data_IF_770929327504
#
_entry.id   IF_770929327504
#
_cell.length_a   1.000
_cell.length_b   1.000
_cell.length_c   1.000
_cell.angle_alpha   90.00
_cell.angle_beta   90.00
_cell.angle_gamma   90.00
#
_symmetry.space_group_name_H-M   'P 1'
#
loop_
_entity.id
_entity.type
_entity.pdbx_description
1 polymer ?
#
# COMPACT_ATOMS: atom_id res chain seq x y z
N UNK A 1 10.88 9.65 17.51
CA UNK A 1 10.93 10.86 17.36
C UNK A 1 9.25 11.01 16.88
N UNK A 2 8.29 12.04 17.43
CA UNK A 2 7.37 12.55 17.00
C UNK A 2 7.08 12.99 15.80
N UNK A 3 6.69 12.77 14.82
CA UNK A 3 6.03 13.50 13.59
C UNK A 3 4.46 14.40 13.68
N UNK A 4 4.71 15.45 13.56
CA UNK A 4 3.40 16.45 13.72
C UNK A 4 2.67 16.34 12.72
N UNK A 5 3.04 16.05 11.23
CA UNK A 5 1.91 15.25 10.21
C UNK A 5 1.59 14.00 10.79
N UNK A 6 2.33 13.15 11.16
CA UNK A 6 1.49 12.20 11.74
C UNK A 6 0.75 12.56 12.77
N UNK A 7 0.89 13.07 13.78
CA UNK A 7 0.06 13.58 14.88
C UNK A 7 -1.45 14.17 14.22
N UNK A 8 -1.23 15.09 12.87
CA UNK A 8 -2.57 15.54 12.15
C UNK A 8 -3.29 14.98 11.61
N UNK A 9 -2.54 13.52 10.73
CA UNK A 9 -3.22 12.50 10.49
C UNK A 9 -3.97 11.81 11.71
N UNK A 10 -3.64 11.10 13.06
CA UNK A 10 -4.28 10.62 14.07
C UNK A 10 -5.19 11.59 14.16
N UNK A 11 -4.83 13.21 14.13
CA UNK A 11 -6.58 13.77 14.88
C UNK A 11 -7.67 14.19 13.96
N UNK A 12 -6.60 14.40 12.41
CA UNK A 12 -7.91 13.83 11.44
C UNK A 12 -9.08 12.84 11.66
N UNK A 13 -8.31 11.30 11.69
CA UNK A 13 -8.71 10.38 12.00
C UNK A 13 -9.85 10.12 13.01
N UNK A 14 -9.31 10.63 14.12
CA UNK A 14 -10.06 10.85 15.50
C UNK A 14 -11.29 11.64 15.29
N UNK A 15 -11.17 13.04 14.86
CA UNK A 15 -12.49 13.81 14.28
C UNK A 15 -13.07 13.21 13.32
N UNK A 16 -12.81 12.66 12.27
CA UNK A 16 -13.44 12.73 11.08
C UNK A 16 -14.38 11.39 11.35
N UNK A 17 -13.21 10.54 11.49
CA UNK A 17 -13.68 9.10 11.53
C UNK A 17 -14.10 7.88 12.64
N UNK A 18 -13.73 8.47 14.04
CA UNK A 18 -13.81 7.77 15.46
C UNK A 18 -15.36 6.91 15.42
N UNK A 19 -16.46 7.56 15.04
CA UNK A 19 -17.50 7.22 15.22
C UNK A 19 -18.10 6.42 13.89
N UNK A 20 -17.53 6.73 12.77
CA UNK A 20 -17.77 5.73 11.47
C UNK A 20 -16.84 4.37 11.80
N UNK A 21 -15.96 4.27 12.17
CA UNK A 21 -15.08 3.06 11.69
C UNK A 21 -15.02 2.78 13.51
N UNK A 22 -15.76 3.09 14.32
CA UNK A 22 -15.54 2.11 15.62
C UNK A 22 -14.27 2.04 16.46
N UNK A 23 -13.27 3.45 16.03
CA UNK A 23 -12.31 3.22 17.10
C UNK A 23 -11.43 4.33 16.75
N UNK A 24 -11.01 4.96 18.15
CA UNK A 24 -9.73 5.86 17.74
C UNK A 24 -7.97 5.27 18.02
N UNK A 25 -7.66 6.39 18.00
CA UNK A 25 -5.86 6.31 17.63
C UNK A 25 -5.53 7.58 18.81
N UNK A 26 -4.22 7.17 19.72
CA UNK A 26 -3.10 8.12 20.11
C UNK A 26 -2.67 8.64 19.33
N UNK A 27 -3.12 10.48 19.49
CA UNK A 27 -2.52 11.72 18.79
C UNK A 27 -0.80 11.95 19.45
N UNK A 28 0.27 10.42 19.50
CA UNK A 28 1.60 11.53 19.70
C UNK A 28 2.43 11.45 18.36
N UNK A 29 1.88 11.40 17.09
CA UNK A 29 3.02 11.92 16.47
C UNK A 29 3.64 10.38 15.64
N UNK A 30 3.55 9.15 16.58
CA UNK A 30 3.77 8.20 15.99
C UNK A 30 3.29 7.17 14.74
N UNK A 31 3.71 6.42 14.16
CA UNK A 31 2.90 5.41 13.21
C UNK A 31 3.13 4.16 14.19
N UNK A 32 2.05 3.91 14.15
CA UNK A 32 1.32 2.42 14.59
C UNK A 32 0.54 1.51 13.80
N UNK A 33 0.46 0.31 14.23
CA UNK A 33 -0.55 -0.69 13.83
C UNK A 33 -2.15 -0.54 13.50
N UNK A 34 -2.39 0.56 14.78
CA UNK A 34 -3.72 1.27 15.57
C UNK A 34 -4.18 2.74 14.36
N UNK A 35 -2.42 3.25 14.27
CA UNK A 35 -2.87 4.29 13.18
C UNK A 35 -3.37 4.08 11.22
N UNK A 36 -2.59 3.00 11.33
CA UNK A 36 -2.87 2.22 9.56
C UNK A 36 -3.89 1.40 10.13
N UNK A 37 -4.42 0.77 10.78
CA UNK A 37 -5.89 0.25 11.22
C UNK A 37 -7.42 1.10 10.75
N UNK A 38 -7.30 2.08 11.48
CA UNK A 38 -8.01 3.47 11.92
C UNK A 38 -8.09 4.12 10.18
N UNK A 39 -6.90 4.30 9.71
CA UNK A 39 -6.98 5.05 7.91
C UNK A 39 -7.37 3.78 6.89
N UNK A 40 -7.39 2.39 7.02
CA UNK A 40 -7.15 1.55 6.16
C UNK A 40 -9.18 1.47 6.41
N UNK A 41 -9.54 1.59 7.57
CA UNK A 41 -11.04 1.52 7.74
C UNK A 41 -11.72 2.77 7.21
N UNK A 42 -10.92 4.21 7.47
CA UNK A 42 -11.75 5.39 6.84
C UNK A 42 -11.86 5.13 5.38
N UNK A 43 -10.65 4.49 4.48
CA UNK A 43 -10.92 4.11 3.29
C UNK A 43 -11.94 3.45 2.67
N UNK A 44 -12.21 2.25 3.68
CA UNK A 44 -13.29 1.22 3.43
C UNK A 44 -14.33 1.85 3.63
N UNK A 45 -14.28 2.60 4.28
CA UNK A 45 -15.57 3.58 4.68
C UNK A 45 -16.41 4.49 3.54
N UNK A 46 -15.12 5.44 2.75
CA UNK A 46 -15.28 6.16 2.06
C UNK A 46 -15.75 5.29 0.81
N UNK A 47 -15.27 4.29 0.46
CA UNK A 47 -15.36 3.19 -0.76
C UNK A 47 -17.12 2.84 -0.49
N UNK A 48 -17.63 2.89 0.54
CA UNK A 48 -18.86 2.60 1.13
C UNK A 48 -18.98 0.74 1.53
N UNK A 49 -18.09 0.46 1.51
CA UNK A 49 -17.78 -0.89 2.71
C UNK A 49 -18.61 -0.43 4.07
N UNK A 50 -19.82 -1.89 4.19
CA UNK A 50 -20.23 -1.62 5.46
C UNK A 50 -19.66 -2.55 6.54
N UNK A 51 -18.90 -3.61 6.11
CA UNK A 51 -18.54 -4.40 7.20
C UNK A 51 -16.86 -3.83 6.91
N UNK A 52 -16.38 -2.88 8.13
CA UNK A 52 -14.89 -2.74 7.99
C UNK A 52 -14.27 -3.34 8.77
N UNK A 53 -12.56 -3.69 8.44
CA UNK A 53 -11.92 -4.47 8.70
C UNK A 53 -10.82 -3.66 8.75
N UNK A 54 -9.92 -4.27 9.62
CA UNK A 54 -8.18 -3.65 10.11
C UNK A 54 -7.83 -3.85 8.63
N UNK A 55 -7.87 -5.12 7.85
CA UNK A 55 -6.87 -5.19 6.71
C UNK A 55 -7.29 -4.91 5.37
N UNK A 56 -6.34 -3.87 4.08
CA UNK A 56 -6.72 -4.42 3.21
C UNK A 56 -6.66 -5.09 2.54
N UNK A 57 -8.01 -6.36 2.51
CA UNK A 57 -7.93 -7.14 1.54
C UNK A 57 -8.87 -7.41 0.52
N UNK A 58 -8.76 -8.02 -0.25
CA UNK A 58 -9.49 -8.37 -1.38
C UNK A 58 -10.77 -7.44 -2.31
N UNK A 59 -11.65 -7.44 -0.87
CA UNK A 59 -12.79 -6.56 -0.88
C UNK A 59 -12.33 -5.47 -1.06
N UNK A 60 -11.50 -4.64 -0.67
CA UNK A 60 -10.89 -3.07 -0.53
C UNK A 60 -10.03 -2.92 -1.62
N UNK A 61 -9.75 -3.94 -2.49
CA UNK A 61 -8.79 -3.81 -3.45
C UNK A 61 -9.36 -3.60 -4.67
N UNK A 62 -11.07 -4.55 -4.99
CA UNK A 62 -11.65 -5.28 -5.48
C UNK A 62 -12.57 -3.76 -5.72
N UNK A 63 -13.59 -3.04 -4.48
CA UNK A 63 -13.75 -1.52 -4.24
C UNK A 63 -12.85 -0.74 -5.22
N UNK A 64 -12.18 -0.37 -5.40
CA UNK A 64 -11.01 0.54 -5.55
C UNK A 64 -10.96 0.19 -7.49
N UNK A 65 -10.83 -0.90 -7.31
CA UNK A 65 -9.94 -1.37 -8.43
C UNK A 65 -11.48 -0.67 -9.93
N UNK A 66 -12.83 -1.65 -9.36
CA UNK A 66 -13.86 -1.72 -10.00
C UNK A 66 -14.77 -0.26 -10.35
N UNK A 67 -14.39 0.76 -8.92
CA UNK A 67 -14.68 2.30 -8.90
C UNK A 67 -14.12 3.02 -9.47
N UNK A 68 -13.09 3.00 -9.43
CA UNK A 68 -11.82 4.37 -9.97
C UNK A 68 -10.87 3.95 -10.94
N UNK A 69 -10.43 2.29 -10.82
CA UNK A 69 -9.06 1.51 -11.50
C UNK A 69 -7.96 1.99 -11.05
N UNK A 70 -7.52 3.32 -10.82
CA UNK A 70 -6.50 3.46 -9.96
C UNK A 70 -7.08 5.42 -9.67
N UNK A 71 -6.38 5.67 -8.30
CA UNK A 71 -6.31 7.00 -7.90
C UNK A 71 -5.40 8.31 -8.29
N UNK A 72 -5.92 9.34 -8.70
CA UNK A 72 -4.89 10.54 -9.21
C UNK A 72 -5.14 11.58 -9.09
N UNK A 73 -4.91 12.99 -9.75
CA UNK A 73 -5.24 14.31 -9.24
C UNK A 73 -6.46 14.25 -10.23
N UNK A 74 -7.02 13.49 -11.16
CA UNK A 74 -8.15 13.82 -11.77
C UNK A 74 -9.40 13.22 -11.24
N UNK A 75 -9.24 12.10 -10.50
CA UNK A 75 -10.02 11.49 -10.01
C UNK A 75 -10.23 11.13 -8.13
N UNK A 76 -9.27 12.24 -7.93
CA UNK A 76 -9.63 11.51 -6.06
C UNK A 76 -11.26 12.04 -5.90
N UNK A 77 -11.95 11.13 -5.24
CA UNK A 77 -13.58 11.07 -4.93
C UNK A 77 -13.87 12.36 -4.16
N UNK A 78 -13.04 12.92 -3.33
CA UNK A 78 -13.34 13.36 -1.68
C UNK A 78 -12.48 13.52 -1.35
N UNK A 79 -12.75 15.39 -0.59
CA UNK A 79 -11.54 15.99 0.25
C UNK A 79 -10.76 14.86 1.31
N UNK A 80 -12.09 14.65 2.15
CA UNK A 80 -11.87 13.54 3.28
C UNK A 80 -10.95 11.78 2.84
N UNK A 81 -10.95 11.44 1.54
CA UNK A 81 -10.41 10.79 0.52
C UNK A 81 -9.33 11.07 0.31
N UNK A 82 -8.99 12.06 0.06
CA UNK A 82 -7.61 12.92 0.13
C UNK A 82 -6.72 12.24 0.83
N UNK A 83 -7.81 13.24 2.02
CA UNK A 83 -6.95 13.47 3.63
C UNK A 83 -6.56 12.10 4.20
N UNK A 84 -7.07 11.12 3.95
CA UNK A 84 -6.89 9.54 4.48
C UNK A 84 -5.20 9.06 3.39
N UNK A 85 -5.14 9.46 2.07
CA UNK A 85 -3.98 9.00 1.32
C UNK A 85 -2.68 10.23 2.14
N UNK A 86 -3.17 10.97 1.64
CA UNK A 86 -2.05 12.46 2.64
C UNK A 86 -1.58 11.87 4.11
N UNK A 87 -2.78 11.18 5.06
CA UNK A 87 -2.40 10.77 5.98
C UNK A 87 -1.58 9.79 6.06
N UNK A 88 -1.69 8.29 5.26
CA UNK A 88 -1.15 6.73 4.86
C UNK A 88 0.34 7.73 3.94
N UNK A 89 0.53 8.26 3.17
CA UNK A 89 2.08 8.81 2.80
C UNK A 89 2.85 9.20 4.31
N UNK A 90 2.51 10.12 5.22
CA UNK A 90 3.24 10.68 6.39
C UNK A 90 3.83 9.52 6.86
N UNK A 91 2.55 8.31 7.17
CA UNK A 91 2.84 7.18 7.85
C UNK A 91 3.89 6.18 7.67
N UNK A 92 4.19 6.06 6.41
CA UNK A 92 4.90 5.60 5.44
C UNK A 92 6.17 6.32 5.72
N UNK A 93 6.82 7.56 5.81
CA UNK A 93 7.73 8.41 5.69
C UNK A 93 7.67 9.07 4.18
N UNK A 94 6.22 9.47 3.26
CA UNK A 94 6.65 10.21 2.42
C UNK A 94 5.79 11.36 2.70
N UNK A 95 5.85 12.60 1.94
CA UNK A 95 5.39 13.71 2.19
C UNK A 95 3.86 13.65 1.36
N UNK A 96 2.80 13.52 2.63
CA UNK A 96 1.61 13.99 2.46
C UNK A 96 1.25 15.69 1.93
N UNK A 97 1.80 16.61 1.95
CA UNK A 97 1.51 17.55 1.85
C UNK A 97 0.80 18.35 3.27
N UNK A 98 0.08 18.95 3.03
CA UNK A 98 -0.92 19.56 3.92
C UNK A 98 -2.51 19.39 4.39
N UNK A 99 -2.29 17.91 4.24
CA UNK A 99 -3.87 17.48 5.04
C UNK A 99 -4.95 17.90 4.64
N UNK A 100 -4.93 18.70 3.79
CA UNK A 100 -5.74 19.75 3.08
C UNK A 100 -6.98 18.78 1.74
N UNK A 101 -6.57 18.02 2.02
CA UNK A 101 -7.54 17.40 0.60
C UNK A 101 -7.47 17.20 -0.49
N UNK A 102 -6.66 18.12 -0.89
CA UNK A 102 -6.08 18.43 -2.42
C UNK A 102 -4.86 17.28 -2.78
N UNK A 103 -4.75 16.31 -4.08
CA UNK A 103 -3.86 16.04 -4.45
C UNK A 103 -3.34 16.42 -5.60
N UNK A 104 -2.54 17.55 -5.00
CA UNK A 104 -1.48 18.53 -5.17
C UNK A 104 -0.40 17.91 -6.02
N UNK A 105 0.88 18.64 -6.47
CA UNK A 105 1.81 18.55 -7.29
C UNK A 105 2.94 17.37 -6.11
N UNK A 106 3.10 18.13 -4.70
CA UNK A 106 3.96 17.25 -3.84
C UNK A 106 3.32 15.86 -3.47
N UNK A 107 1.81 15.55 -2.97
CA UNK A 107 1.52 14.00 -3.33
C UNK A 107 1.68 13.88 -4.56
N UNK A 108 1.74 14.26 -5.52
CA UNK A 108 2.40 13.45 -7.04
C UNK A 108 3.58 13.57 -6.80
N UNK A 109 4.52 13.83 -6.56
CA UNK A 109 5.76 13.57 -6.58
C UNK A 109 6.09 12.54 -5.29
N UNK A 110 5.49 12.63 -4.31
CA UNK A 110 5.85 11.67 -3.29
C UNK A 110 5.00 10.27 -3.68
N UNK A 111 4.23 10.11 -4.20
CA UNK A 111 3.07 8.74 -4.77
C UNK A 111 4.78 8.42 -6.18
N UNK A 112 5.38 9.60 -6.77
CA UNK A 112 5.96 9.02 -7.79
C UNK A 112 7.17 8.50 -7.50
N UNK A 113 7.76 9.13 -6.47
CA UNK A 113 8.96 8.72 -5.12
C UNK A 113 8.24 7.23 -5.01
N UNK A 114 7.21 7.02 -4.12
CA UNK A 114 6.36 5.66 -3.52
C UNK A 114 6.63 4.45 -4.84
N UNK A 115 6.36 5.20 -5.40
CA UNK A 115 6.28 4.15 -6.96
C UNK A 115 7.66 3.42 -7.65
N UNK A 116 8.41 4.30 -7.45
CA UNK A 116 9.81 4.35 -7.55
C UNK A 116 10.91 2.78 -6.50
N UNK A 117 10.28 3.88 -5.39
CA UNK A 117 10.66 2.95 -4.40
C UNK A 117 10.07 1.48 -4.33
N UNK A 118 9.03 1.49 -4.65
CA UNK A 118 8.52 -0.01 -4.73
C UNK A 118 9.30 -1.13 -5.97
N UNK A 119 9.95 -0.23 -6.96
CA UNK A 119 10.60 -0.84 -8.16
C UNK A 119 8.98 -0.56 -9.09
N UNK A 120 8.59 0.04 -9.49
CA UNK A 120 7.13 0.00 -10.28
C UNK A 120 7.27 1.20 -11.04
N UNK A 121 8.11 2.37 -11.22
CA UNK A 121 8.21 3.37 -11.70
C UNK A 121 8.10 2.84 -13.81
N UNK A 122 8.50 1.70 -14.20
CA UNK A 122 8.03 1.18 -15.87
C UNK A 122 6.62 0.93 -15.93
N UNK A 123 6.32 -0.02 -14.82
CA UNK A 123 4.88 -0.63 -14.98
C UNK A 123 3.62 0.65 -14.51
N UNK A 124 4.52 1.16 -13.76
CA UNK A 124 3.21 2.30 -13.12
C UNK A 124 4.21 3.48 -13.67
N UNK A 125 3.68 4.17 -14.46
CA UNK A 125 4.35 5.81 -14.70
C UNK A 125 4.12 7.06 -13.49
N UNK A 126 4.51 7.63 -13.33
CA UNK A 126 3.86 8.91 -12.93
C UNK A 126 3.42 8.86 -11.36
N UNK A 127 2.29 9.53 -11.05
CA UNK A 127 1.70 9.29 -9.35
C UNK A 127 0.69 8.91 -9.46
N UNK A 128 0.13 8.19 -10.02
CA UNK A 128 -0.97 6.98 -9.97
C UNK A 128 -0.92 6.12 -8.76
N UNK A 129 -1.60 6.19 -7.91
CA UNK A 129 -2.20 5.35 -6.79
C UNK A 129 -2.90 3.94 -7.19
N UNK A 130 -1.87 2.69 -8.16
CA UNK A 130 -2.71 1.65 -8.44
C UNK A 130 -3.40 0.84 -7.23
N UNK A 131 -4.14 -0.40 -7.31
CA UNK A 131 -5.25 -0.42 -6.48
C UNK A 131 -4.11 -1.52 -5.37
N UNK A 132 -2.61 -1.83 -6.03
CA UNK A 132 -2.06 -2.88 -5.23
C UNK A 132 -0.98 -1.68 -4.58
N UNK A 133 -0.60 -0.35 -5.65
CA UNK A 133 0.35 0.57 -4.54
C UNK A 133 -0.85 0.63 -3.30
N UNK A 134 -2.19 0.99 -3.24
CA UNK A 134 -2.58 1.50 -2.37
C UNK A 134 -2.79 0.03 -1.10
N UNK A 135 -2.84 -0.90 -1.50
CA UNK A 135 -2.77 -1.75 -0.60
C UNK A 135 -1.04 -1.90 -0.01
N UNK A 136 -0.53 -1.81 -0.39
CA UNK A 136 1.17 -1.40 0.12
C UNK A 136 1.31 -0.11 0.86
N UNK A 137 0.42 1.02 0.57
CA UNK A 137 0.35 2.19 1.08
C UNK A 137 -0.49 2.36 2.73
N UNK A 138 -1.25 1.72 2.49
CA UNK A 138 -1.76 0.83 4.01
C UNK A 138 -1.43 -0.23 4.79
N UNK A 139 -0.66 -0.56 4.37
CA UNK A 139 0.15 -0.99 5.47
C UNK A 139 1.48 -0.61 6.47
N UNK A 140 2.64 -2.11 6.57
CA UNK A 140 3.67 -1.38 7.28
C UNK A 140 4.97 -1.65 7.14
N UNK A 141 4.95 -2.21 5.53
CA UNK A 141 5.81 -2.37 4.95
C UNK A 141 6.48 -1.73 4.46
N UNK A 142 8.01 -1.13 4.73
CA UNK A 142 8.88 -0.24 4.11
C UNK A 142 9.50 -0.63 2.70
N UNK A 143 9.58 0.47 2.04
CA UNK A 143 10.10 0.53 0.80
C UNK A 143 11.21 1.38 0.27
N UNK A 144 12.10 1.12 1.18
CA UNK A 144 13.11 1.64 1.55
C UNK A 144 14.08 1.27 1.97
N UNK A 145 15.82 0.93 1.98
CA UNK A 145 16.34 0.28 2.44
C UNK A 145 16.33 0.42 4.14
N UNK A 146 16.22 -0.38 5.32
CA UNK A 146 16.29 -0.04 6.70
C UNK A 146 17.43 -0.57 7.22
N UNK A 147 17.68 -0.89 8.58
CA UNK A 147 18.61 -0.90 9.34
C UNK A 147 19.07 -2.22 9.04
N UNK A 148 20.00 -2.26 8.61
CA UNK A 148 21.07 -3.45 7.98
C UNK A 148 20.68 -4.17 6.81
N UNK A 149 19.51 -3.29 6.51
CA UNK A 149 19.33 -4.07 4.86
C UNK A 149 20.08 -4.12 4.19
N UNK A 150 20.20 -4.68 3.30
CA UNK A 150 21.32 -4.53 1.74
C UNK A 150 20.64 -4.42 0.75
N UNK A 151 21.04 -3.32 -0.02
CA UNK A 151 21.17 -2.05 -1.49
C UNK A 151 21.05 -3.95 -2.31
N UNK A 152 21.18 -4.96 -2.35
CA UNK A 152 21.66 -5.63 -3.19
C UNK A 152 20.47 -6.30 -3.19
N UNK A 153 19.72 -6.63 -1.97
CA UNK A 153 18.53 -7.47 -1.92
C UNK A 153 17.30 -6.64 -1.88
N UNK A 154 17.33 -5.47 -1.69
CA UNK A 154 16.07 -4.30 -2.10
C UNK A 154 16.40 -4.25 -3.99
N UNK A 155 17.40 -4.18 -4.54
CA UNK A 155 17.39 -4.39 -5.46
C UNK A 155 16.62 -5.74 -6.41
N UNK A 156 16.88 -6.92 -6.02
CA UNK A 156 16.02 -7.91 -5.75
C UNK A 156 14.50 -7.56 -6.00
N UNK A 157 14.09 -7.23 -4.87
CA UNK A 157 13.04 -6.82 -4.16
C UNK A 157 12.31 -5.81 -5.13
N UNK A 158 12.76 -4.98 -5.63
CA UNK A 158 12.26 -3.87 -6.77
C UNK A 158 11.97 -4.78 -8.13
N UNK A 159 12.85 -5.48 -8.45
CA UNK A 159 12.91 -6.39 -9.28
C UNK A 159 11.75 -7.36 -9.33
N UNK A 160 11.09 -7.76 -8.65
CA UNK A 160 10.53 -8.86 -8.61
C UNK A 160 8.99 -7.94 -8.41
N UNK A 161 8.82 -7.11 -7.65
CA UNK A 161 7.47 -6.08 -7.89
C UNK A 161 7.82 -5.37 -9.26
N UNK A 162 8.31 -5.29 -10.23
CA UNK A 162 8.32 -4.54 -10.98
C UNK A 162 8.15 -5.56 -12.00
N UNK A 163 8.53 -7.26 -12.13
CA UNK A 163 8.10 -8.45 -13.04
C UNK A 163 6.59 -8.29 -12.85
N UNK A 164 6.62 -8.56 -11.67
CA UNK A 164 5.62 -9.62 -11.21
C UNK A 164 3.87 -8.68 -11.14
N UNK A 165 3.76 -7.84 -10.89
CA UNK A 165 2.83 -7.01 -9.95
C UNK A 165 1.58 -6.74 -10.98
N UNK A 166 1.59 -6.93 -12.22
CA UNK A 166 0.62 -7.26 -13.12
C UNK A 166 -0.11 -8.55 -12.66
N UNK A 167 0.43 -9.88 -12.21
CA UNK A 167 -0.21 -10.97 -12.23
C UNK A 167 -1.09 -11.22 -11.31
N UNK A 168 -2.18 -11.26 -11.25
CA UNK A 168 -3.02 -11.17 -10.06
C UNK A 168 -3.24 -11.43 -8.65
N UNK A 169 -2.07 -12.95 -8.33
CA UNK A 169 -2.00 -13.21 -7.11
C UNK A 169 -0.66 -13.02 -6.62
N UNK A 170 0.20 -12.03 -7.59
CA UNK A 170 1.57 -11.24 -6.48
C UNK A 170 1.16 -9.61 -6.25
N UNK A 171 1.26 -9.39 -5.40
CA UNK A 171 1.29 -7.83 -4.42
C UNK A 171 2.87 -7.63 -4.28
N UNK A 172 2.59 -6.20 -4.21
CA UNK A 172 3.65 -5.45 -4.09
C UNK A 172 4.31 -5.92 -2.25
N UNK A 173 5.92 -6.80 -2.67
CA UNK A 173 6.49 -6.77 -1.29
C UNK A 173 7.33 -5.60 -0.42
N UNK A 174 7.77 -5.55 0.29
CA UNK A 174 8.50 -4.53 0.95
C UNK A 174 9.90 -4.52 0.12
N UNK A 175 10.50 -3.30 -0.19
CA UNK A 175 11.25 -3.06 -0.80
C UNK A 175 12.90 -2.44 0.39
N UNK A 176 12.44 -3.12 1.49
CA UNK A 176 13.37 -2.78 2.76
C UNK A 176 14.94 -3.20 3.14
N UNK A 177 14.99 -4.55 2.25
CA UNK A 177 16.90 -4.75 2.02
C UNK A 177 17.04 -5.92 2.59
N UNK A 178 15.79 -7.08 3.53
CA UNK A 178 15.86 -7.81 4.49
C UNK A 178 15.11 -9.17 3.52
N UNK A 179 16.09 -10.45 3.62
CA UNK A 179 15.45 -11.50 2.60
C UNK A 179 14.32 -11.84 3.86
N UNK A 180 13.08 -11.75 4.15
CA UNK A 180 11.71 -12.06 4.39
C UNK A 180 11.47 -13.20 3.99
N UNK A 181 10.54 -13.93 4.70
CA UNK A 181 9.53 -15.35 4.09
C UNK A 181 9.05 -14.49 3.25
N UNK A 182 8.44 -13.55 3.51
CA UNK A 182 7.26 -12.70 2.33
C UNK A 182 8.15 -12.75 0.79
N UNK A 183 10.01 -12.49 0.98
CA UNK A 183 10.57 -11.80 0.13
C UNK A 183 10.85 -13.90 -0.86
N UNK A 184 11.16 -14.43 0.07
CA UNK A 184 11.52 -15.91 -0.19
C UNK A 184 9.68 -16.36 -0.63
N UNK A 185 9.02 -16.77 -0.47
CA UNK A 185 7.88 -16.56 -1.09
C UNK A 185 7.48 -15.80 -2.71
N UNK A 186 7.68 -14.90 -2.27
CA UNK A 186 7.81 -13.85 -3.79
C UNK A 186 8.72 -14.26 -5.13
N UNK A 187 10.17 -14.93 -5.09
CA UNK A 187 10.62 -15.43 -5.27
C UNK A 187 10.67 -16.59 -5.73
N UNK A 188 9.18 -17.41 -4.92
CA UNK A 188 8.94 -18.88 -5.22
C UNK A 188 7.67 -18.59 -6.53
N UNK A 189 6.99 -17.10 -6.40
CA UNK A 189 6.33 -17.03 -7.13
C UNK A 189 7.07 -16.54 -8.49
N UNK A 190 7.77 -15.94 -8.42
CA UNK A 190 8.09 -15.31 -9.46
C UNK A 190 8.78 -16.77 -10.33
N UNK A 191 9.35 -17.52 -9.77
CA UNK A 191 10.53 -18.95 -10.88
C UNK A 191 8.93 -19.72 -10.73
N UNK A 192 7.61 -19.67 -10.30
CA UNK A 192 6.51 -20.36 -10.85
C UNK A 192 5.69 -20.00 -12.00
N UNK A 193 5.97 -18.57 -12.16
CA UNK A 193 5.51 -17.79 -13.36
C UNK A 193 6.41 -17.71 -14.36
N UNK A 194 7.77 -17.69 -14.28
CA UNK A 194 8.70 -18.27 -15.15
C UNK A 194 8.84 -19.73 -15.62
N UNK A 195 8.37 -20.68 -15.17
CA UNK A 195 8.01 -21.66 -15.54
C UNK A 195 6.50 -22.40 -16.40
N UNK A 196 6.41 -21.20 -16.52
CA UNK A 196 4.80 -20.91 -16.79
C UNK A 196 3.45 -21.27 -16.48
N UNK A 197 3.51 -20.79 -15.05
CA UNK A 197 2.26 -21.45 -14.29
C UNK A 197 1.16 -20.25 -14.59
N UNK A 198 0.12 -20.21 -14.74
CA UNK A 198 -0.95 -19.37 -14.73
C UNK A 198 -1.35 -18.56 -13.08
N UNK A 199 -1.87 -17.33 -12.99
CA UNK A 199 -2.38 -17.04 -11.87
C UNK A 199 -3.37 -18.01 -11.66
N UNK A 200 -3.50 -18.17 -10.22
CA UNK A 200 -4.67 -19.04 -9.57
C UNK A 200 -3.67 -20.50 -9.74
N UNK A 201 -2.43 -20.72 -10.48
CA UNK A 201 -1.76 -22.27 -9.71
C UNK A 201 -0.93 -21.85 -9.23
N UNK A 202 0.05 -20.86 -9.42
CA UNK A 202 1.30 -20.77 -8.57
C UNK A 202 1.10 -19.79 -7.39
N UNK A 203 1.49 -20.80 -6.05
CA UNK A 203 1.18 -20.38 -4.70
C UNK A 203 2.66 -19.83 -4.03
N UNK A 204 3.38 -19.80 -4.72
CA UNK A 204 4.58 -19.36 -3.96
C UNK A 204 5.35 -20.31 -2.75
N UNK A 205 4.81 -21.63 -3.08
CA UNK A 205 5.06 -22.80 -2.33
C UNK A 205 5.97 -23.87 -3.22
N UNK A 206 7.20 -24.62 -2.74
CA UNK A 206 7.96 -25.66 -3.34
C UNK A 206 7.65 -27.13 -2.91
N UNK A 207 6.33 -27.23 -4.05
CA UNK A 207 5.64 -28.63 -4.31
C UNK A 207 4.69 -28.64 -5.08
N UNK A 208 3.95 -30.24 -4.96
CA UNK A 208 2.99 -30.30 -5.98
C UNK A 208 1.70 -29.44 -5.51
N UNK A 209 1.27 -28.10 -6.82
CA UNK A 209 0.47 -27.53 -7.19
C UNK A 209 -1.20 -28.48 -7.02
N UNK A 210 -2.08 -27.78 -6.42
CA UNK A 210 -3.08 -28.59 -6.31
C UNK A 210 -3.75 -28.75 -7.65
N UNK A 211 -4.10 -29.88 -8.11
CA UNK A 211 -4.58 -30.17 -9.50
C UNK A 211 -5.97 -29.30 -9.39
N UNK A 212 -6.57 -28.89 -10.55
CA UNK A 212 -7.86 -28.35 -10.28
C UNK A 212 -9.05 -29.39 -10.43
N UNK A 213 -9.88 -29.62 -9.88
CA UNK A 213 -10.71 -29.96 -9.61
C UNK A 213 -11.71 -29.23 -10.88
#
# INVERSE_FOLDING_TARGET
MADEMVRQAQVFINRTYSSRIGMTVEENGQTSWNTMYALTRALQYELGITSLSNSFGPTTLAAIAEKYGKIDASNVPSADFCRILQSALYCKGYDGSAIDGTYNARVQQSVTQLNANMGLSVVYPGSALWPKVLKGLFNMDAYVTVNGGSSAVRSVQQWLNGQYVLRKDFYVIPCDGHHSRDVAKSMLFGVQYEIGMADGVANGVFGPVPSRA
#
